data_IF_857695915925
#
_entry.id   IF_857695915925
#
_cell.length_a   1.000
_cell.length_b   1.000
_cell.length_c   1.000
_cell.angle_alpha   90.00
_cell.angle_beta   90.00
_cell.angle_gamma   90.00
#
_symmetry.space_group_name_H-M   'P 1'
#
loop_
_entity.id
_entity.type
_entity.pdbx_description
1 polymer ?
#
# COMPACT_ATOMS: atom_id res chain seq x y z
N UNK A 1 5.89 -14.29 -17.84
CA UNK A 1 6.48 -14.64 -16.46
C UNK A 1 5.19 -15.13 -16.05
N UNK A 2 4.97 -16.31 -15.53
CA UNK A 2 3.84 -16.80 -14.46
C UNK A 2 4.25 -16.76 -12.69
N UNK A 3 3.21 -16.11 -12.13
CA UNK A 3 3.27 -15.94 -10.71
C UNK A 3 2.67 -17.70 -10.29
N UNK A 4 3.24 -18.41 -9.35
CA UNK A 4 3.79 -19.61 -9.04
C UNK A 4 2.71 -20.04 -7.70
N UNK A 5 2.16 -20.82 -7.02
CA UNK A 5 1.94 -21.33 -5.57
C UNK A 5 2.75 -20.65 -4.84
N UNK A 6 4.20 -20.56 -4.76
CA UNK A 6 4.94 -20.48 -3.91
C UNK A 6 5.52 -19.15 -3.68
N UNK A 7 5.39 -18.44 -4.85
CA UNK A 7 5.46 -17.01 -4.98
C UNK A 7 4.50 -15.99 -4.24
N UNK A 8 3.25 -17.05 -4.11
CA UNK A 8 2.06 -16.39 -3.45
C UNK A 8 2.34 -16.38 -2.00
N UNK A 9 2.41 -17.72 -1.69
CA UNK A 9 2.85 -17.84 -0.10
C UNK A 9 3.85 -17.70 -0.10
N UNK A 10 5.20 -17.08 -0.24
CA UNK A 10 5.96 -16.26 0.52
C UNK A 10 5.83 -14.95 0.18
N UNK A 11 4.65 -14.44 -0.32
CA UNK A 11 4.94 -13.11 -0.43
C UNK A 11 3.79 -12.98 0.85
N UNK A 12 2.36 -14.09 1.10
CA UNK A 12 1.81 -13.53 2.02
C UNK A 12 2.77 -13.88 3.08
N UNK A 13 3.28 -15.10 3.90
CA UNK A 13 3.89 -15.03 4.72
C UNK A 13 4.61 -13.77 5.05
N UNK A 14 5.61 -13.22 4.03
CA UNK A 14 6.65 -12.16 4.77
C UNK A 14 5.83 -11.06 5.31
N UNK A 15 4.53 -10.58 4.33
CA UNK A 15 3.87 -9.22 4.74
C UNK A 15 2.33 -9.26 4.96
N UNK A 16 1.67 -10.23 5.31
CA UNK A 16 0.72 -10.48 6.36
C UNK A 16 0.96 -10.92 7.66
N UNK A 17 1.95 -10.14 8.62
CA UNK A 17 1.78 -10.24 9.78
C UNK A 17 1.78 -8.87 11.15
N UNK A 18 1.35 -9.76 12.40
CA UNK A 18 0.69 -8.51 12.80
C UNK A 18 1.23 -7.14 13.13
N UNK A 19 2.75 -7.15 12.84
CA UNK A 19 3.49 -5.76 12.81
C UNK A 19 3.80 -5.24 11.85
N UNK A 20 3.17 -5.80 10.74
CA UNK A 20 2.70 -4.61 9.55
C UNK A 20 1.49 -4.80 9.39
N UNK A 21 0.65 -4.83 10.37
CA UNK A 21 -0.96 -5.00 10.12
C UNK A 21 -1.40 -3.76 10.83
N UNK A 22 -2.92 -3.06 10.12
CA UNK A 22 -3.45 -2.46 11.06
C UNK A 22 -4.70 -2.75 10.75
N UNK A 23 -5.71 -2.91 12.67
CA UNK A 23 -6.93 -3.27 12.30
C UNK A 23 -7.86 -2.07 12.69
N UNK A 24 -8.38 -1.57 11.82
CA UNK A 24 -9.74 -0.44 12.14
C UNK A 24 -10.49 -0.83 12.25
N UNK A 25 -11.71 0.33 13.20
CA UNK A 25 -12.59 -0.52 13.90
C UNK A 25 -13.47 0.72 13.92
N UNK A 26 -14.33 1.14 13.45
CA UNK A 26 -15.39 2.44 13.67
C UNK A 26 -16.92 2.23 13.68
N UNK A 27 -17.47 2.95 14.48
CA UNK A 27 -18.87 2.59 14.51
C UNK A 27 -19.45 2.76 15.89
N UNK A 28 -20.59 2.71 16.34
CA UNK A 28 -21.05 2.68 17.89
C UNK A 28 -20.70 1.65 18.44
N UNK A 29 -19.53 1.50 19.04
CA UNK A 29 -18.58 0.05 19.53
C UNK A 29 -18.03 0.49 20.58
N UNK A 30 -17.76 0.02 21.77
CA UNK A 30 -17.27 -0.23 23.15
C UNK A 30 -15.53 -0.64 22.47
N UNK A 31 -14.74 0.60 22.94
CA UNK A 31 -13.57 0.49 22.41
C UNK A 31 -12.86 -1.16 23.63
N UNK A 32 -12.98 -1.19 24.64
CA UNK A 32 -12.77 -2.70 25.77
C UNK A 32 -13.08 -3.77 25.12
N UNK A 33 -14.14 -4.06 24.81
CA UNK A 33 -15.00 -5.51 23.98
C UNK A 33 -14.76 -5.27 22.54
N UNK A 34 -14.45 -4.25 22.08
CA UNK A 34 -13.56 -4.63 20.72
C UNK A 34 -12.29 -5.20 20.52
N UNK A 35 -11.32 -4.69 21.90
CA UNK A 35 -9.77 -4.77 21.90
C UNK A 35 -9.73 -6.38 22.33
N UNK A 36 -11.03 -6.65 23.41
CA UNK A 36 -10.98 -8.24 23.55
C UNK A 36 -11.36 -8.96 22.64
N UNK A 37 -12.01 -8.30 22.17
CA UNK A 37 -12.04 -9.50 20.48
C UNK A 37 -10.73 -9.57 19.93
N UNK A 38 -10.07 -8.37 19.46
CA UNK A 38 -9.16 -8.52 18.56
C UNK A 38 -7.82 -9.48 19.69
N UNK A 39 -7.63 -9.34 20.65
CA UNK A 39 -7.04 -10.01 21.08
C UNK A 39 -7.31 -11.50 20.99
N UNK A 40 -8.91 -12.06 21.06
CA UNK A 40 -8.96 -13.40 21.43
C UNK A 40 -8.65 -14.26 19.67
N UNK A 41 -8.87 -13.37 19.07
CA UNK A 41 -8.87 -13.68 17.35
C UNK A 41 -7.43 -13.61 17.00
N UNK A 42 -6.57 -12.69 17.61
CA UNK A 42 -5.38 -12.63 16.43
C UNK A 42 -4.22 -12.00 17.72
N UNK A 43 -4.31 -12.30 18.98
CA UNK A 43 -3.18 -11.97 20.39
C UNK A 43 -1.98 -13.32 19.96
N UNK A 44 -2.32 -14.49 19.67
CA UNK A 44 -1.55 -15.76 19.51
C UNK A 44 -0.60 -15.64 17.91
N UNK A 45 -0.99 -14.39 17.07
CA UNK A 45 0.20 -14.54 16.11
C UNK A 45 1.14 -13.76 16.24
N UNK A 46 2.27 -14.38 15.79
CA UNK A 46 3.79 -14.27 15.85
C UNK A 46 3.96 -12.85 15.17
N UNK A 47 4.67 -11.93 15.35
CA UNK A 47 5.31 -10.91 14.87
C UNK A 47 6.45 -11.17 14.42
N UNK A 48 7.01 -10.02 13.70
CA UNK A 48 8.40 -9.91 12.73
C UNK A 48 7.79 -9.24 11.57
N UNK A 49 9.00 -8.81 11.12
CA UNK A 49 9.49 -7.80 10.23
C UNK A 49 9.36 -8.06 8.94
N UNK A 50 8.55 -7.54 8.16
CA UNK A 50 8.40 -8.04 6.67
C UNK A 50 10.02 -7.43 6.06
N UNK A 51 10.61 -8.81 5.33
CA UNK A 51 12.11 -7.87 4.49
C UNK A 51 10.99 -7.36 3.35
N UNK A 52 11.52 -5.74 2.97
CA UNK A 52 11.28 -5.16 1.81
C UNK A 52 12.44 -5.02 0.87
N UNK A 53 12.20 -4.87 0.02
CA UNK A 53 13.33 -5.00 -1.08
C UNK A 53 12.56 -3.21 -2.03
N UNK A 54 12.42 -2.27 -1.33
CA UNK A 54 12.30 -1.10 -2.22
C UNK A 54 12.53 -1.37 -3.75
N UNK A 55 11.96 -0.79 -4.76
CA UNK A 55 12.61 -0.35 -5.86
C UNK A 55 13.15 0.65 -6.11
N UNK A 56 14.06 0.77 -7.14
CA UNK A 56 14.94 1.83 -7.20
C UNK A 56 14.15 3.37 -6.93
N UNK A 57 14.23 4.24 -6.14
CA UNK A 57 13.97 5.50 -6.45
C UNK A 57 13.66 5.87 -7.54
N UNK A 58 12.36 6.41 -7.82
CA UNK A 58 12.13 7.77 -8.86
C UNK A 58 13.18 8.66 -9.40
N UNK A 59 13.51 7.89 -10.87
CA UNK A 59 15.16 8.52 -11.46
C UNK A 59 14.12 10.01 -11.62
N UNK A 60 15.39 10.89 -10.92
CA UNK A 60 15.41 12.70 -11.98
C UNK A 60 14.30 12.73 -12.67
N UNK A 61 13.79 13.85 -12.52
CA UNK A 61 13.10 14.38 -14.03
C UNK A 61 13.31 15.47 -14.05
N UNK A 62 14.37 15.31 -15.56
CA UNK A 62 15.44 16.33 -15.80
C UNK A 62 14.34 17.07 -17.04
N UNK A 63 13.18 16.86 -17.43
CA UNK A 63 12.44 17.50 -18.32
C UNK A 63 10.93 17.23 -18.81
N UNK A 64 10.26 18.04 -19.54
CA UNK A 64 9.04 17.69 -19.92
C UNK A 64 8.82 16.20 -20.20
N UNK A 65 7.68 15.18 -19.84
CA UNK A 65 7.41 14.27 -20.26
C UNK A 65 6.09 13.91 -21.14
N UNK A 66 5.67 13.52 -22.07
CA UNK A 66 4.64 12.93 -22.77
C UNK A 66 4.52 11.55 -23.35
N UNK A 67 3.72 11.25 -23.07
CA UNK A 67 2.88 9.71 -23.95
C UNK A 67 1.72 9.82 -24.56
N UNK A 68 1.46 8.98 -25.35
CA UNK A 68 0.32 9.10 -26.09
C UNK A 68 0.14 7.73 -26.01
N UNK A 69 -1.38 7.31 -25.62
CA UNK A 69 -2.03 5.71 -25.97
C UNK A 69 -3.17 5.96 -26.73
N UNK A 70 -3.22 4.79 -27.61
CA UNK A 70 -4.65 4.74 -28.15
C UNK A 70 -5.14 3.75 -27.95
N UNK A 71 -6.65 3.51 -28.17
CA UNK A 71 -7.25 1.74 -28.10
C UNK A 71 -8.55 2.48 -28.70
N UNK A 72 -9.49 1.44 -28.29
CA UNK A 72 -11.10 1.75 -28.74
C UNK A 72 -11.63 2.62 -27.47
N UNK A 73 -11.65 3.51 -28.17
CA UNK A 73 -12.29 4.64 -27.11
C UNK A 73 -13.56 5.55 -27.47
N UNK A 74 -14.41 5.80 -26.92
CA UNK A 74 -15.39 6.87 -27.26
C UNK A 74 -14.80 8.41 -27.28
N UNK A 75 -13.71 8.52 -26.47
CA UNK A 75 -13.78 9.84 -26.17
C UNK A 75 -11.80 9.96 -25.63
N UNK A 76 -11.13 10.77 -25.99
CA UNK A 76 -10.26 11.26 -25.95
C UNK A 76 -9.50 11.96 -24.42
N UNK A 77 -9.03 11.50 -24.05
CA UNK A 77 -8.52 12.04 -21.85
C UNK A 77 -6.94 12.48 -22.13
N UNK A 78 -7.19 13.77 -21.37
CA UNK A 78 -6.08 14.35 -21.27
C UNK A 78 -5.84 14.10 -19.62
N UNK A 79 -4.34 13.81 -19.29
CA UNK A 79 -4.05 13.93 -17.76
C UNK A 79 -2.50 14.87 -17.99
N UNK A 80 -2.81 15.76 -17.03
CA UNK A 80 -1.44 16.42 -16.69
C UNK A 80 -1.11 16.45 -15.19
N UNK A 81 0.28 16.27 -14.83
CA UNK A 81 0.43 16.15 -13.34
C UNK A 81 2.01 16.99 -13.45
N UNK A 82 2.05 17.58 -11.76
CA UNK A 82 3.55 17.96 -11.55
C UNK A 82 4.40 16.78 -10.62
N UNK A 83 5.44 17.18 -9.98
CA UNK A 83 5.93 16.03 -8.82
C UNK A 83 5.03 17.01 -7.64
N UNK A 84 5.05 16.31 -6.80
CA UNK A 84 4.72 17.27 -5.17
C UNK A 84 5.47 16.36 -4.38
N UNK A 85 5.59 16.81 -3.40
CA UNK A 85 6.21 16.42 -1.85
C UNK A 85 5.72 15.17 -1.49
N UNK A 86 6.67 14.59 -0.63
CA UNK A 86 6.15 13.35 -0.06
C UNK A 86 4.86 13.32 0.78
N UNK A 87 4.14 12.12 1.16
CA UNK A 87 2.93 12.32 2.14
C UNK A 87 3.16 12.87 3.27
N UNK A 88 4.38 12.75 4.01
CA UNK A 88 4.80 13.27 5.45
C UNK A 88 5.73 14.17 5.30
N UNK A 89 5.84 15.03 3.99
CA UNK A 89 6.21 16.39 3.96
C UNK A 89 5.54 17.41 4.37
N UNK A 90 6.32 18.82 4.87
CA UNK A 90 5.37 19.73 5.72
C UNK A 90 4.84 20.70 4.88
N UNK A 91 5.56 20.21 3.37
CA UNK A 91 4.43 21.31 2.35
C UNK A 91 3.46 20.68 1.83
N UNK A 92 3.09 19.19 2.26
CA UNK A 92 1.73 18.37 2.05
C UNK A 92 0.76 19.01 2.47
N UNK A 93 -0.64 19.15 1.35
CA UNK A 93 -1.84 19.58 2.32
C UNK A 93 -2.41 18.70 3.07
N UNK A 94 -2.77 18.50 4.35
CA UNK A 94 -3.14 18.50 5.55
C UNK A 94 -4.85 18.41 5.72
#
# INVERSE_FOLDING_TARGET
RAFTRDMMNGFYRNFYRPSNTIVSISGDIDARDAMLGVSELYGDVKPGDPVRQPGPPEPERTGFRYRELSGDIAQSQLVFGWRTPGTMDADTAV
#
